data_IF_123145591188
#
_entry.id   IF_123145591188
#
_cell.length_a   1.000
_cell.length_b   1.000
_cell.length_c   1.000
_cell.angle_alpha   90.00
_cell.angle_beta   90.00
_cell.angle_gamma   90.00
#
_symmetry.space_group_name_H-M   'P 1'
#
loop_
_entity.id
_entity.type
_entity.pdbx_description
1 polymer ?
#
# COMPACT_ATOMS: atom_id res chain seq x y z
N UNK A 1 21.33 -9.84 -8.70
CA UNK A 1 20.39 -8.89 -8.07
C UNK A 1 19.47 -9.38 -8.49
N UNK A 2 18.59 -9.82 -7.79
CA UNK A 2 17.06 -10.46 -8.09
C UNK A 2 16.25 -9.52 -8.78
N UNK A 3 15.34 -9.75 -9.65
CA UNK A 3 14.64 -8.74 -10.63
C UNK A 3 13.69 -8.06 -9.49
N UNK A 4 13.07 -8.95 -8.18
CA UNK A 4 12.46 -7.73 -7.16
C UNK A 4 13.28 -6.85 -7.12
N UNK A 5 14.59 -6.36 -6.51
CA UNK A 5 15.10 -5.62 -5.90
C UNK A 5 14.93 -4.14 -6.88
N UNK A 6 15.25 -4.96 -8.31
CA UNK A 6 15.09 -3.35 -9.38
C UNK A 6 13.41 -2.72 -9.07
N UNK A 7 12.80 -3.63 -9.15
CA UNK A 7 10.83 -2.97 -9.19
C UNK A 7 10.93 -2.45 -7.66
N UNK A 8 11.80 -3.08 -6.64
CA UNK A 8 11.61 -2.15 -4.82
C UNK A 8 12.30 -0.61 -5.43
N UNK A 9 13.31 -0.78 -5.71
CA UNK A 9 14.30 0.74 -6.01
C UNK A 9 13.38 1.42 -6.84
N UNK A 10 12.95 0.93 -7.82
CA UNK A 10 11.64 2.00 -8.75
C UNK A 10 11.02 2.26 -8.00
N UNK A 11 9.94 1.82 -7.13
CA UNK A 11 8.75 1.87 -6.66
C UNK A 11 9.32 3.12 -5.19
N UNK A 12 10.17 3.24 -5.02
CA UNK A 12 10.84 3.87 -3.96
C UNK A 12 11.76 5.20 -4.59
N UNK A 13 12.06 5.24 -5.32
CA UNK A 13 12.48 5.99 -6.17
C UNK A 13 11.37 7.25 -6.97
N UNK A 14 10.20 6.20 -7.33
CA UNK A 14 8.81 6.90 -7.70
C UNK A 14 8.41 8.36 -7.12
N UNK A 15 8.14 9.57 -8.17
CA UNK A 15 7.81 10.84 -7.43
C UNK A 15 6.27 10.96 -8.34
N UNK A 16 5.61 11.18 -7.67
CA UNK A 16 4.40 12.21 -8.21
C UNK A 16 4.06 13.16 -8.92
N UNK A 17 3.57 13.34 -10.29
CA UNK A 17 3.63 14.66 -10.68
C UNK A 17 2.52 15.15 -11.10
N UNK A 18 1.46 14.09 -11.50
CA UNK A 18 -0.01 14.24 -11.35
C UNK A 18 -0.97 13.77 -10.37
N UNK A 19 -1.91 14.48 -10.07
CA UNK A 19 -3.24 14.35 -9.03
C UNK A 19 -3.56 13.39 -9.36
N UNK A 20 -3.91 12.74 -11.13
CA UNK A 20 -4.70 11.51 -11.13
C UNK A 20 -3.93 10.52 -11.24
N UNK A 21 -2.45 10.33 -10.97
CA UNK A 21 -2.21 8.83 -10.45
C UNK A 21 -1.87 8.95 -9.10
N UNK A 22 -1.70 10.05 -8.47
CA UNK A 22 -1.70 10.03 -7.22
C UNK A 22 -3.33 9.52 -6.57
N UNK A 23 -4.34 10.26 -7.20
CA UNK A 23 -5.63 9.62 -6.57
C UNK A 23 -5.97 7.95 -6.72
N UNK A 24 -5.29 7.65 -8.10
CA UNK A 24 -5.50 6.13 -8.43
C UNK A 24 -4.70 5.70 -7.46
N UNK A 25 -3.60 5.72 -7.16
CA UNK A 25 -2.71 4.98 -6.11
C UNK A 25 -3.68 4.94 -4.85
N UNK A 26 -3.92 5.85 -4.41
CA UNK A 26 -4.74 6.04 -3.19
C UNK A 26 -5.99 5.63 -3.27
N UNK A 27 -6.77 4.96 -4.66
CA UNK A 27 -7.80 4.12 -4.89
C UNK A 27 -7.29 2.69 -4.55
N UNK A 28 -6.90 2.50 -5.50
CA UNK A 28 -5.98 1.00 -5.61
C UNK A 28 -5.68 0.15 -4.60
N UNK A 29 -4.69 0.88 -3.79
CA UNK A 29 -4.10 0.48 -2.71
C UNK A 29 -4.74 1.11 -1.39
N UNK A 30 -5.08 -0.12 -0.76
CA UNK A 30 -6.34 0.36 0.65
C UNK A 30 -5.18 1.00 1.99
N UNK A 31 -5.64 1.59 3.04
CA UNK A 31 -5.51 2.38 4.09
C UNK A 31 -4.91 1.48 5.09
N UNK A 32 -5.83 0.37 5.09
CA UNK A 32 -5.31 -0.82 6.02
C UNK A 32 -4.89 -1.86 5.20
N UNK A 33 -4.78 -2.44 5.85
CA UNK A 33 -3.79 -3.75 5.32
C UNK A 33 -5.31 -4.89 5.17
N UNK A 34 -5.49 -5.06 3.81
CA UNK A 34 -6.71 -5.78 3.50
C UNK A 34 -6.49 -7.37 3.93
N UNK A 35 -5.99 -8.07 4.28
CA UNK A 35 -5.65 -9.23 4.20
C UNK A 35 -5.68 -9.61 6.26
N UNK A 36 -5.24 -8.41 6.89
CA UNK A 36 -5.46 -8.25 8.45
C UNK A 36 -7.32 -7.85 8.60
N UNK A 37 -8.42 -9.44 8.35
CA UNK A 37 -9.59 -9.57 9.21
C UNK A 37 -9.61 -10.37 9.50
N UNK A 38 -11.05 -10.02 10.56
CA UNK A 38 -11.67 -11.13 10.73
C UNK A 38 -12.90 -11.82 10.19
N UNK A 39 -12.88 -12.83 9.05
CA UNK A 39 -13.83 -13.77 8.60
C UNK A 39 -14.58 -14.38 9.34
N UNK A 40 -16.09 -14.69 9.54
CA UNK A 40 -17.14 -15.07 9.88
C UNK A 40 -17.15 -16.21 8.84
N UNK A 41 -17.39 -17.91 9.22
CA UNK A 41 -17.49 -18.83 8.14
C UNK A 41 -18.23 -20.04 9.01
N UNK A 42 -18.89 -20.40 8.82
CA UNK A 42 -19.84 -21.48 9.76
C UNK A 42 -20.03 -21.44 10.39
N UNK A 43 -20.07 -20.13 11.36
CA UNK A 43 -20.40 -19.64 12.66
C UNK A 43 -18.74 -19.65 13.61
N UNK A 44 -18.02 -19.79 12.81
CA UNK A 44 -16.20 -19.89 12.91
C UNK A 44 -15.57 -18.69 12.86
N UNK A 45 -15.24 -17.86 13.85
CA UNK A 45 -14.12 -16.79 13.76
C UNK A 45 -12.85 -17.01 13.42
N UNK A 46 -12.70 -16.64 11.92
CA UNK A 46 -10.66 -16.49 11.53
C UNK A 46 -10.65 -15.46 11.53
N UNK A 47 -9.46 -15.28 11.82
CA UNK A 47 -8.28 -13.92 12.04
C UNK A 47 -7.58 -14.45 11.13
N UNK A 48 -7.55 -13.69 9.55
CA UNK A 48 -6.42 -13.95 8.90
C UNK A 48 -5.53 -12.86 9.20
N UNK A 49 -4.25 -13.66 9.45
CA UNK A 49 -3.42 -12.74 10.17
C UNK A 49 -2.69 -11.59 9.10
N UNK A 50 -2.35 -10.43 9.72
CA UNK A 50 -1.20 -9.51 7.97
C UNK A 50 -0.41 -10.23 7.74
N UNK A 51 -0.81 -10.42 6.03
CA UNK A 51 0.19 -11.59 5.19
C UNK A 51 0.75 -10.33 4.38
N UNK A 52 0.74 -9.03 5.07
CA UNK A 52 1.39 -7.74 4.52
C UNK A 52 3.03 -7.95 4.11
N UNK A 53 3.94 -8.93 5.14
CA UNK A 53 4.76 -9.21 4.84
C UNK A 53 5.45 -10.76 4.15
N UNK A 54 4.42 -11.03 2.97
CA UNK A 54 4.80 -12.10 2.54
C UNK A 54 4.96 -11.55 0.59
N UNK A 55 4.21 -10.20 0.77
CA UNK A 55 4.46 -9.66 -0.72
C UNK A 55 5.74 -8.92 -0.75
N UNK A 56 6.62 -9.09 -1.52
CA UNK A 56 8.12 -8.76 -1.09
C UNK A 56 8.04 -7.11 -1.75
N UNK A 57 6.88 -6.48 -2.18
CA UNK A 57 6.67 -5.41 -2.60
C UNK A 57 6.00 -4.20 -1.74
N UNK A 58 5.35 -4.74 -0.62
CA UNK A 58 4.28 -4.07 0.24
C UNK A 58 4.93 -3.34 0.32
N UNK A 59 5.77 -3.10 1.36
CA UNK A 59 6.05 -1.90 2.20
C UNK A 59 6.59 -0.76 0.98
N UNK A 60 6.73 -0.76 0.30
CA UNK A 60 7.22 -0.01 -0.97
C UNK A 60 5.87 1.13 -1.45
N UNK A 61 5.15 -0.40 -1.79
CA UNK A 61 3.19 -0.02 -2.09
C UNK A 61 2.61 1.02 -0.97
N UNK A 62 2.64 0.51 0.44
CA UNK A 62 2.12 1.33 1.23
C UNK A 62 2.90 2.55 1.68
N UNK A 63 4.13 2.63 1.06
CA UNK A 63 5.04 3.94 1.45
C UNK A 63 4.43 4.92 0.38
N UNK A 64 4.42 4.38 -0.93
CA UNK A 64 3.86 4.76 -2.07
C UNK A 64 2.53 5.48 -1.62
N UNK A 65 2.12 4.42 -1.07
CA UNK A 65 0.24 5.54 -0.83
C UNK A 65 0.69 6.47 -0.03
N UNK A 66 1.44 6.43 0.98
CA UNK A 66 1.57 7.96 2.34
C UNK A 66 2.04 8.99 1.15
N UNK A 67 3.07 8.57 0.36
CA UNK A 67 3.57 9.76 -0.72
C UNK A 67 2.76 10.57 -1.39
N UNK A 68 1.74 9.58 -1.60
CA UNK A 68 0.52 10.14 -3.12
C UNK A 68 -0.81 10.46 -2.23
N UNK A 69 -0.99 10.16 -0.63
CA UNK A 69 -1.82 11.44 0.10
C UNK A 69 -0.90 12.56 0.63
N UNK A 70 -0.13 12.59 0.44
CA UNK A 70 0.90 13.61 0.98
C UNK A 70 0.88 14.87 -0.32
N UNK A 71 0.86 14.28 -1.44
CA UNK A 71 0.58 14.43 -2.49
C UNK A 71 -0.80 15.68 -3.00
N UNK A 72 -1.42 14.79 -2.80
CA UNK A 72 -2.97 14.99 -2.44
C UNK A 72 -3.45 16.26 -1.67
N UNK A 73 -2.78 16.16 -0.30
CA UNK A 73 -3.41 17.15 0.73
C UNK A 73 -2.31 17.19 1.60
N UNK A 74 -1.23 18.32 1.27
CA UNK A 74 -0.43 19.13 1.48
C UNK A 74 -0.39 19.31 2.82
N UNK A 75 -1.55 20.08 3.30
CA UNK A 75 -2.11 20.85 4.39
C UNK A 75 -2.63 19.68 5.22
N UNK A 76 -2.96 18.65 5.70
CA UNK A 76 -3.03 17.53 6.27
C UNK A 76 -1.95 16.72 6.87
N UNK A 77 -1.03 17.69 6.69
CA UNK A 77 0.19 16.42 7.35
C UNK A 77 0.77 17.21 9.02
N UNK A 78 -0.36 17.61 9.65
CA UNK A 78 -0.70 18.79 11.23
C UNK A 78 -1.43 17.89 11.95
#
# INVERSE_FOLDING_TARGET
MSPVRKLQQWLDAYVFTDKQTARLVCRLIPATCPFARRVRLFGRVIDIPPLCKINPVYEQLAHLRTRAVAYLDPDRSL
#
